data_IF_879206722482
#
_entry.id   IF_879206722482
#
_cell.length_a   1.000
_cell.length_b   1.000
_cell.length_c   1.000
_cell.angle_alpha   90.00
_cell.angle_beta   90.00
_cell.angle_gamma   90.00
#
_symmetry.space_group_name_H-M   'P 1'
#
loop_
_entity.id
_entity.type
_entity.pdbx_description
1 polymer ?
#
# COMPACT_ATOMS: atom_id res chain seq x y z
N UNK A 1 18.84 6.73 -10.38
CA UNK A 1 17.45 5.39 -9.88
C UNK A 1 16.43 6.38 -9.39
N UNK A 2 14.97 5.37 -9.87
CA UNK A 2 13.89 5.62 -9.54
C UNK A 2 13.91 5.80 -8.29
N UNK A 3 12.96 7.07 -7.41
CA UNK A 3 12.73 6.70 -6.16
C UNK A 3 11.43 5.72 -5.66
N UNK A 4 11.59 5.04 -4.58
CA UNK A 4 10.88 4.43 -4.31
C UNK A 4 9.51 4.82 -4.52
N UNK A 5 8.91 6.06 -4.78
CA UNK A 5 7.47 6.94 -5.09
C UNK A 5 7.22 6.34 -6.28
N UNK A 6 8.47 7.18 -7.42
CA UNK A 6 8.31 6.76 -8.76
C UNK A 6 8.35 5.08 -8.99
N UNK A 7 8.61 4.13 -8.36
CA UNK A 7 8.79 2.82 -8.41
C UNK A 7 7.02 1.97 -7.70
N UNK A 8 6.53 2.54 -7.05
CA UNK A 8 5.32 2.28 -6.75
C UNK A 8 4.15 2.31 -7.63
N UNK A 9 4.18 3.59 -8.86
CA UNK A 9 3.38 3.44 -9.81
C UNK A 9 3.71 2.91 -10.51
N UNK A 10 4.80 1.82 -11.20
CA UNK A 10 5.33 0.74 -12.03
C UNK A 10 4.13 -0.45 -12.07
N UNK A 11 3.84 -0.81 -11.00
CA UNK A 11 2.99 -1.64 -11.14
C UNK A 11 1.08 -1.06 -11.50
N UNK A 12 0.88 -2.20 -12.63
CA UNK A 12 -0.69 -1.91 -12.91
C UNK A 12 -1.77 -2.42 -11.53
N UNK A 13 -1.19 -3.57 -10.37
CA UNK A 13 -2.13 -3.62 -9.37
C UNK A 13 -1.88 -3.24 -7.97
N UNK A 14 -2.77 -2.79 -7.55
CA UNK A 14 -2.25 -2.17 -5.70
C UNK A 14 -3.42 -2.81 -5.39
N UNK A 15 -2.86 -2.60 -3.86
CA UNK A 15 -3.62 -3.27 -2.26
C UNK A 15 -3.48 -2.34 -1.33
N UNK A 16 -4.71 -2.35 -0.62
CA UNK A 16 -4.75 -1.53 0.65
C UNK A 16 -5.05 -2.20 1.73
N UNK A 17 -4.28 -1.75 2.53
CA UNK A 17 -4.06 -2.41 3.81
C UNK A 17 -4.99 -1.47 4.87
N UNK A 18 -5.82 -2.23 5.82
CA UNK A 18 -6.16 -0.70 6.71
C UNK A 18 -7.57 -0.23 6.21
N UNK A 19 -7.96 -0.34 5.38
CA UNK A 19 -9.73 0.05 4.90
C UNK A 19 -10.28 -0.38 5.86
N UNK A 20 -11.67 0.18 6.20
CA UNK A 20 -13.00 -0.34 6.73
C UNK A 20 -13.81 0.01 6.47
N UNK A 21 -15.21 -0.60 7.25
CA UNK A 21 -16.76 0.24 6.66
C UNK A 21 -16.90 1.86 6.97
N UNK A 22 -15.70 1.96 7.66
CA UNK A 22 -15.70 3.76 8.03
C UNK A 22 -15.14 4.35 6.78
N UNK A 23 -16.29 5.37 6.15
CA UNK A 23 -15.96 5.89 5.38
C UNK A 23 -15.03 7.33 6.11
N UNK A 24 -15.21 7.71 7.47
CA UNK A 24 -14.27 8.68 7.82
C UNK A 24 -12.80 8.28 7.85
N UNK A 25 -12.49 7.25 7.66
CA UNK A 25 -11.08 6.80 8.34
C UNK A 25 -9.94 6.78 6.93
N UNK A 26 -8.93 7.17 7.11
CA UNK A 26 -8.02 7.19 6.18
C UNK A 26 -7.44 6.18 5.32
N UNK A 27 -8.08 5.11 5.71
CA UNK A 27 -7.72 3.52 5.10
C UNK A 27 -8.62 3.55 3.93
N UNK A 28 -9.71 3.80 4.25
CA UNK A 28 -11.09 3.89 3.16
C UNK A 28 -11.12 4.92 2.16
N UNK A 29 -10.67 5.88 2.63
CA UNK A 29 -10.36 7.06 2.23
C UNK A 29 -9.44 6.83 0.66
N UNK A 30 -8.75 5.73 1.24
CA UNK A 30 -7.29 6.12 0.29
C UNK A 30 -7.86 4.57 -1.09
N UNK A 31 -8.30 3.79 -0.17
CA UNK A 31 -9.46 2.78 -0.92
C UNK A 31 -9.93 3.61 -2.02
N UNK A 32 -11.18 4.13 -1.62
CA UNK A 32 -11.87 5.51 -2.53
C UNK A 32 -11.25 6.05 -3.35
N UNK A 33 -10.14 6.67 -2.99
CA UNK A 33 -8.88 7.14 -4.23
C UNK A 33 -8.70 6.51 -4.88
N UNK A 34 -8.29 5.09 -4.99
CA UNK A 34 -7.84 4.17 -6.13
C UNK A 34 -9.51 3.91 -6.90
N UNK A 35 -10.41 3.19 -6.30
CA UNK A 35 -11.74 3.09 -6.59
C UNK A 35 -12.16 4.03 -7.89
N UNK A 36 -12.17 5.62 -7.49
CA UNK A 36 -12.17 6.55 -7.99
C UNK A 36 -11.64 7.05 -9.71
N UNK A 37 -10.65 6.21 -9.72
CA UNK A 37 -9.43 6.09 -10.78
C UNK A 37 -9.52 4.97 -11.49
N UNK A 38 -10.03 4.44 -11.30
CA UNK A 38 -10.02 3.11 -11.90
C UNK A 38 -9.40 2.37 -11.89
N UNK A 39 -8.65 2.15 -11.00
CA UNK A 39 -7.45 1.54 -10.32
C UNK A 39 -7.84 0.12 -10.00
N UNK A 40 -7.09 -1.15 -10.98
CA UNK A 40 -6.76 -2.38 -10.00
C UNK A 40 -6.79 -2.24 -8.69
N UNK A 41 -7.23 -2.44 -7.60
CA UNK A 41 -7.36 -2.10 -6.10
C UNK A 41 -8.03 -3.58 -5.15
N UNK A 42 -7.38 -4.15 -4.75
CA UNK A 42 -7.62 -5.71 -3.49
C UNK A 42 -7.92 -4.68 -2.37
N UNK A 43 -9.01 -4.77 -0.99
CA UNK A 43 -8.61 -4.22 -0.05
C UNK A 43 -8.21 -5.83 0.71
N UNK A 44 -7.65 -5.75 1.43
CA UNK A 44 -6.96 -6.14 2.74
C UNK A 44 -7.64 -6.20 3.60
N UNK A 45 -8.17 -7.52 4.37
CA UNK A 45 -9.00 -7.00 5.66
C UNK A 45 -9.46 -8.68 5.79
N UNK A 46 -9.34 -9.01 7.58
CA UNK A 46 -9.19 -10.07 7.76
C UNK A 46 -10.47 -10.79 8.38
N UNK A 47 -11.08 -9.51 8.50
CA UNK A 47 -12.75 -10.10 8.64
C UNK A 47 -13.80 -9.49 7.88
N UNK A 48 -14.11 -8.60 7.01
CA UNK A 48 -14.92 -8.30 6.20
C UNK A 48 -15.14 -9.00 5.17
N UNK A 49 -15.91 -9.64 4.46
CA UNK A 49 -15.67 -10.55 2.74
C UNK A 49 -15.61 -9.20 1.15
N UNK A 50 -16.40 -8.13 1.83
CA UNK A 50 -16.17 -6.82 0.80
C UNK A 50 -16.07 -5.31 1.77
N UNK A 51 -15.49 -4.35 1.02
CA UNK A 51 -15.51 -2.69 1.35
C UNK A 51 -15.49 -2.38 -0.16
N UNK A 52 -15.89 -1.15 -0.12
CA UNK A 52 -16.33 -0.36 -0.51
C UNK A 52 -17.30 -0.80 -2.29
N UNK A 53 -17.93 -2.05 -1.67
CA UNK A 53 -18.29 -2.77 -3.59
C UNK A 53 -17.24 -3.56 -3.87
N UNK A 54 -16.25 -3.83 -3.71
CA UNK A 54 -14.67 -4.64 -3.54
C UNK A 54 -14.49 -6.28 -2.72
N UNK A 55 -14.35 -7.09 -3.30
CA UNK A 55 -13.88 -7.91 -2.98
C UNK A 55 -12.56 -7.98 -2.07
N UNK A 56 -12.74 -8.40 -0.72
CA UNK A 56 -11.73 -8.81 -0.07
C UNK A 56 -10.58 -9.91 -0.16
N UNK A 57 -9.41 -9.77 0.51
CA UNK A 57 -8.99 -10.88 0.80
C UNK A 57 -8.03 -10.78 2.13
N UNK A 58 -7.99 -11.66 2.57
CA UNK A 58 -7.40 -11.86 4.29
C UNK A 58 -5.77 -11.45 5.07
N UNK A 59 -5.21 -11.41 3.67
CA UNK A 59 -3.94 -11.34 3.85
C UNK A 59 -3.39 -10.66 2.74
N UNK A 60 -2.00 -10.40 2.80
CA UNK A 60 -1.21 -10.31 1.42
C UNK A 60 -1.39 -11.54 0.61
N UNK A 61 -0.67 -12.98 1.61
CA UNK A 61 -0.88 -13.96 0.87
C UNK A 61 -2.04 -14.17 -0.22
N UNK A 62 -2.64 -13.57 0.13
CA UNK A 62 -4.06 -13.82 -0.65
C UNK A 62 -4.29 -13.38 -1.97
N UNK A 63 -3.41 -12.30 -2.14
CA UNK A 63 -3.61 -11.33 -3.48
C UNK A 63 -2.99 -12.64 -4.64
N UNK A 64 -3.54 -12.39 -5.70
CA UNK A 64 -3.42 -13.53 -7.16
C UNK A 64 -2.27 -13.17 -7.62
N UNK A 65 -1.21 -12.09 -7.42
CA UNK A 65 -0.05 -12.12 -7.68
C UNK A 65 0.22 -10.98 -6.92
N UNK A 66 1.13 -11.26 -6.03
CA UNK A 66 2.01 -10.22 -4.82
C UNK A 66 3.13 -9.52 -5.61
N UNK A 67 4.05 -10.29 -6.27
CA UNK A 67 5.07 -9.88 -7.06
C UNK A 67 5.14 -8.63 -8.08
N UNK A 68 3.57 -8.70 -8.42
CA UNK A 68 2.98 -7.39 -9.34
C UNK A 68 1.99 -6.77 -8.60
N UNK A 69 2.11 -6.57 -7.40
CA UNK A 69 1.04 -5.69 -7.01
C UNK A 69 1.50 -4.96 -5.84
N UNK A 70 1.62 -3.74 -5.58
CA UNK A 70 1.69 -2.31 -4.76
C UNK A 70 0.70 -2.04 -3.58
N UNK A 71 1.33 -2.19 -2.25
CA UNK A 71 0.37 -2.04 -1.26
C UNK A 71 0.56 -0.66 -0.77
N UNK A 72 -0.44 -0.20 -0.54
CA UNK A 72 -0.55 1.15 0.46
C UNK A 72 -1.15 0.54 1.61
N UNK A 73 -0.36 1.17 3.06
CA UNK A 73 -0.45 0.75 4.47
C UNK A 73 -1.35 1.73 5.22
N UNK A 74 -2.06 1.54 6.05
CA UNK A 74 -2.57 2.76 6.93
C UNK A 74 -2.99 1.86 8.38
N UNK A 75 -2.26 0.78 8.62
CA UNK A 75 -2.79 0.26 9.88
C UNK A 75 -1.88 0.89 10.96
N UNK A 76 -1.54 0.79 12.26
CA UNK A 76 -0.76 0.90 13.30
C UNK A 76 0.18 0.35 13.06
N UNK A 77 1.20 1.09 13.81
CA UNK A 77 2.82 0.20 13.19
C UNK A 77 3.43 -1.28 13.52
N UNK A 78 2.55 -1.94 14.51
CA UNK A 78 2.55 -3.43 15.01
C UNK A 78 2.56 -4.40 14.00
N UNK A 79 1.14 -3.77 13.26
CA UNK A 79 0.49 -4.17 12.11
C UNK A 79 0.85 -4.43 10.67
N UNK A 80 1.48 -3.22 10.79
CA UNK A 80 2.17 -2.47 9.52
C UNK A 80 3.59 -3.38 9.61
N UNK A 81 3.93 -3.78 10.71
CA UNK A 81 5.73 -4.63 10.74
C UNK A 81 4.96 -6.03 10.49
N UNK A 82 4.08 -6.56 10.72
CA UNK A 82 4.10 -7.55 10.24
C UNK A 82 3.67 -8.25 9.05
N UNK A 83 2.97 -6.55 8.68
CA UNK A 83 2.27 -6.82 6.94
C UNK A 83 3.85 -6.60 5.72
N UNK A 84 4.68 -6.16 6.31
CA UNK A 84 5.96 -5.76 5.71
C UNK A 84 6.98 -6.86 5.73
N UNK A 85 6.80 -7.74 6.83
CA UNK A 85 7.51 -9.55 6.88
C UNK A 85 7.01 -10.15 5.96
N UNK A 86 5.52 -9.97 5.20
CA UNK A 86 4.64 -11.06 4.63
C UNK A 86 4.87 -10.24 3.18
N UNK A 87 5.00 -8.89 3.38
CA UNK A 87 5.29 -8.46 1.92
C UNK A 87 6.85 -8.81 1.73
N UNK A 88 7.54 -8.75 2.13
CA UNK A 88 9.27 -9.47 1.76
C UNK A 88 9.24 -10.45 1.09
N UNK A 89 8.48 -11.49 2.12
CA UNK A 89 8.80 -12.95 1.89
C UNK A 89 7.97 -13.45 0.52
N UNK A 90 7.08 -12.39 0.09
CA UNK A 90 6.05 -12.76 -0.96
C UNK A 90 6.76 -11.77 -2.44
N UNK A 91 8.16 -11.07 -1.75
CA UNK A 91 8.73 -10.39 -3.11
C UNK A 91 7.73 -8.94 -3.68
N UNK A 92 6.92 -8.14 -2.79
CA UNK A 92 6.01 -7.17 -2.70
C UNK A 92 7.03 -5.70 -3.44
N UNK A 93 6.51 -5.41 -4.67
CA UNK A 93 7.70 -4.70 -5.60
C UNK A 93 7.63 -3.50 -5.09
N UNK A 94 6.67 -2.82 -4.48
CA UNK A 94 6.75 -1.46 -3.58
C UNK A 94 5.53 -1.11 -2.77
N UNK A 95 5.37 -0.39 -1.78
CA UNK A 95 5.51 -0.43 -0.34
C UNK A 95 5.29 1.36 -0.19
N UNK A 96 3.82 1.67 -0.04
CA UNK A 96 4.02 2.72 0.68
C UNK A 96 3.21 3.20 1.72
N UNK A 97 4.08 3.38 3.38
CA UNK A 97 3.29 3.75 4.72
C UNK A 97 2.48 4.98 4.52
N UNK A 98 0.99 5.38 4.70
CA UNK A 98 0.64 6.47 5.12
C UNK A 98 1.11 6.64 6.16
N UNK A 99 1.07 8.20 6.12
CA UNK A 99 1.29 8.90 7.67
C UNK A 99 1.29 8.09 8.74
N UNK A 100 1.90 8.00 9.64
CA UNK A 100 1.30 7.72 11.34
C UNK A 100 1.24 5.63 11.16
N UNK A 101 1.40 5.06 9.84
CA UNK A 101 1.82 3.74 9.32
C UNK A 101 3.32 3.13 10.06
N UNK A 102 4.06 4.16 10.22
CA UNK A 102 5.45 3.01 11.15
C UNK A 102 5.84 4.11 12.30
N UNK A 103 6.71 3.70 12.96
CA UNK A 103 7.15 3.74 13.90
C UNK A 103 8.71 3.65 13.88
N UNK A 104 9.53 3.71 14.99
CA UNK A 104 11.17 3.23 14.83
C UNK A 104 11.58 1.70 14.59
N UNK A 105 10.59 1.05 15.04
CA UNK A 105 11.33 -0.50 14.54
C UNK A 105 10.07 -0.86 13.17
N UNK A 106 9.35 -0.22 13.06
CA UNK A 106 8.92 -0.64 11.24
C UNK A 106 9.91 0.07 10.30
N UNK A 107 10.77 1.24 10.62
CA UNK A 107 11.97 2.10 10.04
C UNK A 107 13.22 1.22 10.42
N UNK A 108 13.05 0.54 11.18
CA UNK A 108 14.59 -0.13 11.42
C UNK A 108 14.36 -1.49 10.79
N UNK A 109 13.47 -2.43 10.54
CA UNK A 109 12.67 -3.06 9.46
C UNK A 109 13.40 -2.97 8.49
N UNK A 110 12.86 -1.94 7.83
CA UNK A 110 13.32 -1.36 6.58
C UNK A 110 14.66 -1.23 6.35
N UNK A 111 14.68 -0.70 6.94
CA UNK A 111 16.90 -0.64 6.72
C UNK A 111 17.77 -1.85 7.23
N UNK A 112 17.13 -2.80 8.17
CA UNK A 112 18.05 -3.97 7.93
C UNK A 112 17.67 -5.23 7.23
N UNK A 113 16.45 -4.67 6.44
CA UNK A 113 16.30 -5.52 5.47
C UNK A 113 16.75 -5.55 3.76
N UNK A 114 17.08 -3.74 3.32
CA UNK A 114 17.66 -3.57 2.67
C UNK A 114 16.46 -3.21 1.71
N UNK A 115 15.18 -2.76 2.46
CA UNK A 115 13.83 -2.03 1.50
C UNK A 115 13.19 -0.77 1.33
N UNK A 116 14.41 -0.14 1.57
CA UNK A 116 14.35 1.51 1.86
C UNK A 116 14.36 2.04 0.31
N UNK A 117 14.60 1.43 -0.88
CA UNK A 117 14.22 1.67 -2.67
C UNK A 117 12.85 0.96 -2.63
N UNK A 118 12.27 0.26 -1.89
CA UNK A 118 10.75 -0.43 -2.31
C UNK A 118 9.66 0.22 -1.84
N UNK A 119 10.01 0.66 -0.58
CA UNK A 119 9.06 1.25 0.99
C UNK A 119 8.74 2.96 0.93
N UNK A 120 7.87 3.21 0.75
CA UNK A 120 7.99 4.92 0.72
C UNK A 120 7.45 5.22 2.29
N UNK A 121 8.05 5.95 3.29
CA UNK A 121 8.12 6.22 4.06
C UNK A 121 8.23 7.69 4.75
N UNK A 122 7.79 8.21 6.08
CA UNK A 122 8.22 9.68 6.45
C UNK A 122 7.46 11.09 5.70
N UNK A 123 7.24 10.50 4.38
CA UNK A 123 6.87 11.37 3.45
C UNK A 123 5.07 11.74 3.39
N UNK A 124 4.40 12.39 1.99
CA UNK A 124 3.30 12.76 1.92
C UNK A 124 2.01 11.65 1.91
N UNK A 125 1.13 11.74 2.01
CA UNK A 125 0.04 10.50 2.23
C UNK A 125 -0.16 10.47 0.64
N UNK A 126 -0.74 9.41 0.07
CA UNK A 126 -0.62 9.22 -1.17
C UNK A 126 -1.94 9.90 -2.07
N UNK A 127 -2.99 10.14 -1.11
CA UNK A 127 -4.03 11.36 -1.09
C UNK A 127 -3.13 12.55 -1.98
N UNK A 128 -1.93 12.57 -1.47
CA UNK A 128 -1.89 14.75 -1.61
C UNK A 128 -0.83 14.26 -3.33
N UNK A 129 0.07 13.16 -3.18
CA UNK A 129 1.15 13.41 -3.89
C UNK A 129 1.01 12.42 -5.33
N UNK A 130 0.07 11.22 -5.21
CA UNK A 130 -0.59 10.11 -5.52
C UNK A 130 -1.01 10.67 -7.59
N UNK A 131 -2.02 11.46 -7.31
CA UNK A 131 -2.10 11.70 -8.61
C UNK A 131 -1.33 12.71 -9.84
N UNK A 132 -0.45 13.14 -8.93
CA UNK A 132 0.69 14.23 -9.98
C UNK A 132 2.12 12.59 -10.17
N UNK A 133 2.10 11.92 -9.49
CA UNK A 133 2.77 10.71 -9.50
C UNK A 133 2.60 9.88 -10.60
N UNK A 134 1.40 9.66 -10.57
CA UNK A 134 0.57 8.64 -11.40
C UNK A 134 0.62 9.22 -12.98
N UNK A 135 0.41 10.70 -12.98
CA UNK A 135 0.33 11.58 -14.19
C UNK A 135 1.63 11.57 -14.57
N UNK A 136 2.62 11.97 -14.23
CA UNK A 136 4.04 11.84 -14.57
C UNK A 136 4.57 10.08 -15.13
N UNK A 137 4.18 9.41 -14.70
CA UNK A 137 4.24 7.81 -15.35
C UNK A 137 3.56 7.87 -16.73
N UNK A 138 2.54 8.37 -16.90
CA UNK A 138 1.29 8.51 -17.76
C UNK A 138 1.96 9.46 -19.08
N UNK A 139 3.21 10.17 -19.09
CA UNK A 139 3.70 10.57 -19.66
C UNK A 139 4.92 10.49 -20.71
N UNK A 140 5.71 9.12 -19.75
CA UNK A 140 6.81 8.38 -19.87
C UNK A 140 6.42 7.36 -21.06
#
# INVERSE_FOLDING_TARGET
MATAKNAFFNQSSFAVVGASKDQTKFGTKVLQWYKARDLDVTPIHPVQSELEGIQTVKSVDGLKAPAETSLSIITPAPITLEVLKKAKDLSVPSIWLQPGAEDANVVQFIKDNGLENRVVYGGPCILVEGDDLRSAKATL
#
